data_IF_481609402828
#
_entry.id   IF_481609402828
#
_cell.length_a   1.000
_cell.length_b   1.000
_cell.length_c   1.000
_cell.angle_alpha   90.00
_cell.angle_beta   90.00
_cell.angle_gamma   90.00
#
_symmetry.space_group_name_H-M   'P 1'
#
loop_
_entity.id
_entity.type
_entity.pdbx_description
1 polymer ?
#
# COMPACT_ATOMS: atom_id res chain seq x y z
N UNK A 1 -25.09 12.16 -12.81
CA UNK A 1 -24.02 11.81 -13.99
C UNK A 1 -22.59 10.66 -13.46
N UNK A 2 -23.42 9.54 -13.79
CA UNK A 2 -22.97 7.83 -13.20
C UNK A 2 -21.64 7.75 -13.86
N UNK A 3 -20.63 8.30 -13.46
CA UNK A 3 -19.11 7.22 -13.94
C UNK A 3 -19.00 5.66 -13.39
N UNK A 4 -20.02 4.81 -14.54
CA UNK A 4 -19.53 3.66 -14.67
C UNK A 4 -18.53 3.31 -15.52
N UNK A 5 -17.20 3.74 -15.01
CA UNK A 5 -16.18 2.70 -15.41
C UNK A 5 -15.53 1.92 -14.24
N UNK A 6 -15.13 0.87 -14.66
CA UNK A 6 -14.57 -0.24 -13.51
C UNK A 6 -13.24 0.15 -14.08
N UNK A 7 -12.65 0.67 -12.49
CA UNK A 7 -11.36 0.75 -12.95
C UNK A 7 -10.31 -0.26 -13.35
N UNK A 8 -9.44 -0.46 -14.11
CA UNK A 8 -8.80 -1.50 -13.98
C UNK A 8 -7.82 -2.15 -13.16
N UNK A 9 -7.88 -3.01 -12.70
CA UNK A 9 -6.56 -3.92 -11.80
C UNK A 9 -5.35 -3.73 -12.32
N UNK A 10 -4.87 -3.50 -11.33
CA UNK A 10 -2.60 -3.48 -11.85
C UNK A 10 -2.53 -4.78 -11.08
N UNK A 11 -2.03 -5.61 -11.68
CA UNK A 11 -1.28 -6.69 -11.11
C UNK A 11 0.29 -6.45 -11.18
N UNK A 12 0.68 -6.57 -9.78
CA UNK A 12 2.13 -6.82 -9.61
C UNK A 12 2.87 -8.00 -8.61
N UNK A 13 3.87 -8.55 -9.06
CA UNK A 13 4.93 -9.51 -8.40
C UNK A 13 5.76 -8.56 -7.18
N UNK A 14 5.99 -8.81 -6.19
CA UNK A 14 6.50 -8.30 -5.28
C UNK A 14 6.86 -9.70 -4.32
N UNK A 15 7.71 -8.98 -3.21
CA UNK A 15 8.61 -10.29 -2.33
C UNK A 15 8.31 -9.94 -0.72
N UNK A 16 7.67 -10.40 -0.19
CA UNK A 16 7.65 -10.58 1.72
C UNK A 16 9.44 -10.19 2.31
N UNK A 17 10.37 -9.32 1.85
CA UNK A 17 11.62 -9.49 2.11
C UNK A 17 12.06 -9.21 3.41
N UNK A 18 12.64 -10.21 4.04
CA UNK A 18 13.06 -10.25 5.29
C UNK A 18 13.63 -9.10 6.22
N UNK A 19 14.25 -8.45 5.03
CA UNK A 19 15.11 -7.48 4.83
C UNK A 19 13.86 -5.59 5.15
N UNK A 20 12.97 -6.05 4.75
CA UNK A 20 11.96 -4.61 4.57
C UNK A 20 11.06 -5.07 6.10
N UNK A 21 11.06 -6.43 5.93
CA UNK A 21 10.03 -6.68 7.65
C UNK A 21 11.15 -6.33 8.87
N UNK A 22 12.41 -6.41 8.74
CA UNK A 22 13.45 -5.58 9.70
C UNK A 22 13.69 -4.51 10.28
N UNK A 23 13.10 -3.82 8.79
CA UNK A 23 13.56 -2.40 9.06
C UNK A 23 11.52 -1.83 10.07
N UNK A 24 10.65 -2.60 9.41
CA UNK A 24 9.63 -2.60 10.40
C UNK A 24 9.74 -2.76 11.42
N UNK A 25 10.42 -3.82 12.00
CA UNK A 25 10.62 -3.97 13.46
C UNK A 25 11.95 -3.12 14.19
N UNK A 26 12.57 -2.52 13.33
CA UNK A 26 13.27 -1.83 13.98
C UNK A 26 12.75 -0.26 13.99
N UNK A 27 11.69 0.53 12.93
CA UNK A 27 10.73 1.21 13.57
C UNK A 27 9.94 1.28 14.49
N UNK A 28 9.73 0.09 14.74
CA UNK A 28 8.64 -0.36 15.78
C UNK A 28 9.50 -0.65 17.05
N UNK A 29 10.47 -0.68 17.08
CA UNK A 29 11.59 -0.58 18.18
C UNK A 29 11.69 -2.25 19.15
N UNK A 30 11.80 -2.89 17.84
CA UNK A 30 11.59 -4.31 17.59
C UNK A 30 12.77 -5.06 17.74
N UNK A 31 13.41 -6.13 18.61
CA UNK A 31 15.10 -6.86 17.82
C UNK A 31 14.26 -7.08 16.53
N UNK A 32 15.10 -6.67 15.80
CA UNK A 32 15.26 -7.08 14.28
C UNK A 32 15.41 -8.71 14.05
N UNK A 33 16.37 -9.03 14.53
CA UNK A 33 17.56 -10.10 14.34
C UNK A 33 16.23 -11.32 14.53
N UNK A 34 14.79 -11.16 14.99
CA UNK A 34 14.30 -11.89 15.50
C UNK A 34 13.43 -12.59 14.18
N UNK A 35 13.25 -12.01 13.50
CA UNK A 35 12.30 -12.43 12.23
C UNK A 35 13.34 -13.02 11.21
N UNK A 36 12.75 -14.25 10.87
CA UNK A 36 13.42 -14.26 9.77
C UNK A 36 12.66 -14.98 8.70
N UNK A 37 13.24 -15.68 7.30
CA UNK A 37 12.36 -16.09 6.28
C UNK A 37 11.63 -17.59 6.99
N UNK A 38 10.27 -17.50 6.49
CA UNK A 38 9.40 -18.82 6.64
C UNK A 38 8.92 -18.29 7.69
N UNK A 39 9.22 -17.43 8.56
CA UNK A 39 8.25 -16.49 10.03
C UNK A 39 6.97 -16.13 9.03
N UNK A 40 6.09 -16.10 9.75
CA UNK A 40 4.62 -15.88 9.36
C UNK A 40 5.01 -14.14 9.63
N UNK A 41 4.44 -13.21 8.41
CA UNK A 41 4.16 -11.70 8.72
C UNK A 41 3.42 -11.29 9.87
N UNK A 42 3.36 -10.49 10.69
CA UNK A 42 2.72 -9.63 12.01
C UNK A 42 1.55 -9.36 11.13
N UNK A 43 0.44 -9.46 11.42
CA UNK A 43 -0.73 -8.66 11.29
C UNK A 43 -0.88 -7.51 11.11
N UNK A 44 -1.20 -6.43 9.88
CA UNK A 44 -0.61 -5.47 9.90
C UNK A 44 0.14 -4.41 9.49
N UNK A 45 1.77 -5.75 9.51
CA UNK A 45 2.86 -4.91 8.63
C UNK A 45 3.07 -5.06 7.64
N UNK A 46 1.80 -5.65 6.30
CA UNK A 46 1.76 -5.89 4.99
C UNK A 46 2.30 -4.41 4.66
N UNK A 47 1.88 -3.28 5.24
CA UNK A 47 1.77 -1.64 4.47
C UNK A 47 2.95 -1.25 3.60
N UNK A 48 4.10 -1.99 3.54
CA UNK A 48 5.29 -1.70 2.80
C UNK A 48 4.65 -2.35 1.42
N UNK A 49 4.13 -3.45 1.62
CA UNK A 49 3.86 -4.31 -0.02
C UNK A 49 2.52 -3.20 -0.83
N UNK A 50 2.49 -2.21 -0.19
CA UNK A 50 1.52 -1.09 -0.57
C UNK A 50 1.60 -0.18 -1.28
N UNK A 51 3.18 0.14 -1.27
CA UNK A 51 3.84 1.28 -2.09
C UNK A 51 3.82 0.85 -3.48
N UNK A 52 4.02 2.37 -4.14
CA UNK A 52 4.10 2.65 -5.20
C UNK A 52 5.68 3.05 -5.42
N UNK A 53 6.02 2.75 -6.65
CA UNK A 53 7.40 3.51 -7.17
C UNK A 53 8.06 3.93 -7.69
N UNK A 54 7.25 4.95 -7.69
CA UNK A 54 7.57 5.96 -8.64
C UNK A 54 9.05 7.02 -8.33
N UNK A 55 9.55 7.00 -9.63
CA UNK A 55 11.23 7.66 -9.29
C UNK A 55 10.55 9.46 -8.46
N UNK A 56 12.05 9.90 -8.18
CA UNK A 56 11.60 11.22 -7.17
C UNK A 56 10.80 12.36 -8.28
N UNK A 57 11.66 12.35 -9.51
CA UNK A 57 10.88 13.36 -10.37
C UNK A 57 9.34 12.92 -10.37
N UNK A 58 8.81 11.98 -10.07
CA UNK A 58 7.48 11.66 -10.48
C UNK A 58 6.20 11.62 -9.02
N UNK A 59 6.92 11.96 -8.22
CA UNK A 59 6.13 11.86 -6.79
C UNK A 59 5.46 12.97 -6.60
N UNK A 60 4.15 13.55 -6.25
CA UNK A 60 3.53 14.35 -5.88
C UNK A 60 4.63 15.20 -5.36
N UNK A 61 3.89 16.67 -5.29
CA UNK A 61 4.82 17.61 -4.24
C UNK A 61 4.59 17.66 -2.86
N UNK A 62 3.58 16.65 -2.06
CA UNK A 62 3.36 15.74 -0.83
C UNK A 62 4.07 15.14 -1.05
N UNK A 63 5.16 14.88 -1.54
CA UNK A 63 5.84 13.23 -1.68
C UNK A 63 5.42 11.86 -1.93
N UNK A 64 4.01 12.06 -1.96
CA UNK A 64 3.09 10.77 -2.35
C UNK A 64 3.73 9.78 -4.08
N UNK A 65 3.85 8.80 -3.71
CA UNK A 65 4.64 7.91 -4.66
C UNK A 65 3.44 7.16 -5.30
N UNK A 66 2.02 7.20 -5.33
CA UNK A 66 0.68 6.54 -5.73
C UNK A 66 0.71 5.08 -4.40
N UNK A 67 0.17 4.33 -5.08
CA UNK A 67 -0.16 2.97 -4.67
C UNK A 67 -0.28 1.83 -5.95
N UNK A 68 0.64 1.95 -6.83
CA UNK A 68 0.82 1.28 -8.09
C UNK A 68 -0.37 1.22 -8.69
N UNK A 69 -1.75 2.11 -8.55
CA UNK A 69 -2.50 1.99 -9.58
C UNK A 69 -2.64 4.04 -9.91
N UNK A 70 -3.16 4.23 -10.81
CA UNK A 70 -3.26 5.32 -11.80
C UNK A 70 -4.37 6.35 -11.09
N UNK A 71 -4.30 7.18 -10.24
CA UNK A 71 -4.53 7.87 -9.21
C UNK A 71 -4.91 9.23 -10.48
N UNK A 72 -5.78 9.71 -11.16
CA UNK A 72 -6.16 11.10 -11.46
C UNK A 72 -5.71 12.19 -10.61
N UNK A 73 -5.59 13.27 -11.18
CA UNK A 73 -4.78 14.16 -10.71
C UNK A 73 -6.19 15.11 -10.03
N UNK A 74 -6.57 15.44 -8.43
CA UNK A 74 -7.27 15.44 -8.11
C UNK A 74 -7.78 17.25 -7.99
N UNK A 75 -6.87 17.95 -8.07
CA UNK A 75 -6.06 19.28 -8.05
C UNK A 75 -5.84 19.69 -6.42
N UNK A 76 -6.09 18.82 -5.30
CA UNK A 76 -5.72 18.69 -3.95
C UNK A 76 -4.24 18.71 -3.87
N UNK A 77 -4.38 19.86 -2.70
CA UNK A 77 -2.48 19.73 -2.45
C UNK A 77 -1.87 19.14 -1.47
N UNK A 78 -2.85 18.58 -1.31
CA UNK A 78 -2.21 16.75 -0.33
C UNK A 78 -3.25 15.90 -0.05
N UNK A 79 -2.68 14.74 0.11
CA UNK A 79 -3.14 13.72 0.40
C UNK A 79 -2.98 13.34 2.09
N UNK A 80 -4.32 12.71 2.52
CA UNK A 80 -4.44 12.33 3.82
C UNK A 80 -4.83 10.92 3.45
N UNK A 81 -4.60 9.80 4.08
CA UNK A 81 -4.74 8.78 4.42
C UNK A 81 -6.33 8.92 5.51
N UNK A 82 -7.49 8.70 5.15
CA UNK A 82 -8.46 8.47 6.03
C UNK A 82 -8.63 7.36 6.76
N UNK A 83 -8.37 6.08 6.14
CA UNK A 83 -8.05 4.74 6.83
C UNK A 83 -7.92 3.72 5.90
N UNK A 84 -7.92 2.74 6.31
CA UNK A 84 -7.59 1.76 6.11
C UNK A 84 -8.84 0.10 6.39
N UNK A 85 -8.82 -0.39 5.73
CA UNK A 85 -10.22 -1.64 6.28
C UNK A 85 -9.27 -3.12 5.57
N UNK A 86 -8.53 -3.83 6.62
CA UNK A 86 -8.56 -4.99 6.11
C UNK A 86 -8.88 -6.49 5.98
N UNK A 87 -8.89 -7.67 5.40
CA UNK A 87 -9.21 -8.94 6.01
C UNK A 87 -8.16 -9.74 5.66
N UNK A 88 -8.23 -10.72 6.66
CA UNK A 88 -6.96 -11.95 6.69
C UNK A 88 -7.24 -12.93 6.51
N UNK A 89 -7.33 -13.93 5.01
CA UNK A 89 -7.31 -14.99 4.74
C UNK A 89 -6.58 -15.97 5.23
N UNK A 90 -5.46 -15.30 5.32
CA UNK A 90 -3.98 -16.49 5.63
C UNK A 90 -2.78 -15.51 6.02
N UNK A 91 -1.91 -15.72 6.74
CA UNK A 91 -0.79 -15.59 7.10
C UNK A 91 0.08 -15.41 6.10
N UNK A 92 0.74 -14.26 5.84
CA UNK A 92 1.86 -14.22 4.77
C UNK A 92 2.89 -14.54 5.58
N UNK A 93 3.83 -15.38 4.46
CA UNK A 93 5.71 -16.02 4.80
C UNK A 93 6.36 -15.30 4.82
N UNK A 94 7.11 -14.42 5.57
CA UNK A 94 8.50 -14.05 5.08
C UNK A 94 9.42 -14.34 4.30
N UNK A 95 9.34 -14.04 3.16
CA UNK A 95 10.17 -14.34 2.07
C UNK A 95 9.31 -15.10 0.67
N UNK A 96 8.52 -15.00 1.14
CA UNK A 96 6.76 -15.60 -0.10
C UNK A 96 7.21 -14.76 -1.16
N UNK A 97 7.14 -14.70 -2.35
CA UNK A 97 6.92 -14.32 -3.63
C UNK A 97 4.56 -14.16 -3.56
N UNK A 98 4.76 -12.85 -4.08
CA UNK A 98 3.30 -12.36 -3.58
C UNK A 98 3.13 -12.25 -4.87
N UNK A 99 1.62 -11.67 -5.51
CA UNK A 99 0.99 -11.20 -6.22
C UNK A 99 0.12 -9.81 -5.34
N UNK A 100 0.21 -8.92 -6.12
CA UNK A 100 -0.89 -7.98 -5.54
C UNK A 100 -1.48 -7.23 -6.92
N UNK A 101 -3.12 -7.56 -6.95
CA UNK A 101 -4.19 -6.88 -7.26
C UNK A 101 -4.68 -5.46 -6.83
N UNK A 102 -4.33 -4.47 -7.27
CA UNK A 102 -4.56 -3.12 -6.92
C UNK A 102 -6.12 -2.49 -7.63
N UNK A 103 -6.62 -2.37 -7.12
CA UNK A 103 -8.04 -1.32 -8.16
C UNK A 103 -8.63 -0.09 -7.25
N UNK A 104 -8.87 1.11 -8.14
CA UNK A 104 -9.61 2.23 -7.43
C UNK A 104 -10.94 1.94 -7.70
N UNK A 105 -11.50 1.25 -6.44
CA UNK A 105 -12.71 1.15 -6.13
C UNK A 105 -14.01 2.04 -6.57
N UNK A 106 -13.43 3.79 -5.50
CA UNK A 106 -14.48 4.59 -5.92
C UNK A 106 -13.86 5.99 -6.28
N UNK A 107 -14.14 7.09 -6.43
CA UNK A 107 -13.52 8.21 -6.18
C UNK A 107 -14.47 9.27 -6.26
N UNK A 108 -14.82 10.05 -5.27
CA UNK A 108 -16.16 10.99 -5.13
C UNK A 108 -15.47 12.09 -4.33
N UNK A 109 -16.36 13.07 -4.70
CA UNK A 109 -16.02 14.45 -3.82
C UNK A 109 -16.96 14.34 -2.91
N UNK A 110 -16.23 14.78 -1.79
CA UNK A 110 -17.01 14.91 -0.41
C UNK A 110 -17.11 16.14 -0.31
N UNK A 111 -18.69 16.51 -0.29
CA UNK A 111 -19.19 17.47 0.41
C UNK A 111 -19.46 17.62 1.90
N UNK A 112 -18.88 18.80 2.29
CA UNK A 112 -19.42 19.45 4.21
C UNK A 112 -20.93 18.97 3.97
N UNK A 113 -21.54 18.24 4.83
CA UNK A 113 -23.07 18.47 5.54
C UNK A 113 -22.93 20.25 5.92
N UNK A 114 -24.02 20.71 5.53
CA UNK A 114 -24.74 21.92 5.62
C UNK A 114 -24.67 21.62 7.70
#
# INVERSE_FOLDING_TARGET
MTLADGHQSIVRSDVCAVSVVRRVAAMLDLESSRFVEGDMLPRGWHFFLLGGEAPRSDLRADGFSGFGVPIPDLGLPRLLIAGRTVAYHSDIPIGANLVRSSVIDKIEHKTVPS
#
